data_IF_575297218369
#
_entry.id   IF_575297218369
#
_cell.length_a   1.000
_cell.length_b   1.000
_cell.length_c   1.000
_cell.angle_alpha   90.00
_cell.angle_beta   90.00
_cell.angle_gamma   90.00
#
_symmetry.space_group_name_H-M   'P 1'
#
loop_
_entity.id
_entity.type
_entity.pdbx_description
1 polymer ?
#
# COMPACT_ATOMS: atom_id res chain seq x y z
N UNK A 1 9.14 -0.09 4.41
CA UNK A 1 7.66 -0.41 4.70
C UNK A 1 7.36 -0.62 5.76
N UNK A 2 6.17 0.04 6.47
CA UNK A 2 5.77 -0.56 7.12
C UNK A 2 5.31 -1.87 7.42
N UNK A 3 5.50 -2.84 8.18
CA UNK A 3 4.72 -4.23 8.03
C UNK A 3 3.86 -4.34 9.19
N UNK A 4 2.68 -5.33 8.71
CA UNK A 4 1.88 -5.38 9.53
C UNK A 4 1.90 -7.48 10.15
N UNK A 5 1.45 -7.34 10.94
CA UNK A 5 0.90 -8.71 11.98
C UNK A 5 1.92 -9.75 11.46
N UNK A 6 2.81 -9.82 12.33
CA UNK A 6 3.58 -11.58 12.26
C UNK A 6 2.39 -12.67 13.00
N UNK A 7 2.33 -13.47 12.75
CA UNK A 7 1.23 -14.86 12.47
C UNK A 7 2.12 -15.79 12.65
N UNK A 8 2.24 -15.97 14.58
CA UNK A 8 3.55 -17.67 14.32
C UNK A 8 2.46 -18.67 14.55
N UNK A 9 2.88 -19.62 14.37
CA UNK A 9 2.71 -21.12 13.52
C UNK A 9 1.45 -22.38 14.44
N UNK A 10 0.93 -22.80 13.13
CA UNK A 10 0.71 -24.17 13.59
C UNK A 10 1.36 -25.10 12.82
N UNK A 11 1.93 -26.05 13.18
CA UNK A 11 2.98 -26.98 12.12
C UNK A 11 2.45 -27.71 11.14
N UNK A 12 2.54 -27.65 9.29
CA UNK A 12 2.96 -28.52 8.72
C UNK A 12 4.04 -28.28 7.83
N UNK A 13 4.79 -29.28 7.61
CA UNK A 13 5.80 -29.75 7.01
C UNK A 13 5.59 -29.30 5.35
N UNK A 14 6.38 -28.30 4.85
CA UNK A 14 6.61 -28.60 3.02
C UNK A 14 8.06 -27.87 3.14
N UNK A 15 8.64 -28.64 1.87
CA UNK A 15 10.13 -28.64 1.72
C UNK A 15 10.06 -27.46 0.43
N UNK A 16 11.67 -26.79 0.34
CA UNK A 16 12.16 -25.55 -0.24
C UNK A 16 11.76 -25.56 -1.91
N UNK A 17 11.11 -24.50 -2.18
CA UNK A 17 11.99 -24.09 -3.80
C UNK A 17 12.31 -22.53 -3.49
N UNK A 18 13.48 -21.53 -3.89
CA UNK A 18 13.97 -20.57 -3.60
C UNK A 18 13.11 -19.53 -4.86
N UNK A 19 12.39 -18.57 -4.39
CA UNK A 19 12.52 -17.16 -5.14
C UNK A 19 12.36 -16.34 -4.22
N UNK A 20 12.79 -15.27 -4.21
CA UNK A 20 12.82 -13.66 -3.31
C UNK A 20 11.37 -13.32 -4.04
N UNK A 21 10.69 -13.42 -3.12
CA UNK A 21 8.97 -12.88 -2.92
C UNK A 21 9.04 -11.72 -2.03
N UNK A 22 8.48 -10.36 -2.93
CA UNK A 22 8.40 -9.02 -2.55
C UNK A 22 7.31 -8.77 -1.94
N UNK A 23 6.76 -8.68 -0.30
CA UNK A 23 6.09 -8.32 0.25
C UNK A 23 4.83 -7.54 -0.40
N UNK A 24 3.21 -7.83 -0.23
CA UNK A 24 2.38 -6.72 -1.01
C UNK A 24 2.78 -5.43 -0.29
N UNK A 25 2.80 -4.35 -0.75
CA UNK A 25 2.78 -2.72 -0.08
C UNK A 25 1.67 -1.56 -0.72
N UNK A 26 1.01 -1.54 0.38
CA UNK A 26 -0.15 -0.51 -0.53
C UNK A 26 0.31 0.73 0.25
N UNK A 27 -0.15 2.27 -0.27
CA UNK A 27 0.81 3.62 -0.04
C UNK A 27 -0.24 4.04 1.20
N UNK A 28 0.58 4.80 2.26
CA UNK A 28 0.04 5.78 3.32
C UNK A 28 -0.70 7.14 2.35
N UNK A 29 -2.18 6.72 2.85
CA UNK A 29 -2.95 7.72 1.84
C UNK A 29 -3.20 9.09 3.01
N UNK A 30 -3.19 9.29 4.43
CA UNK A 30 -3.27 9.92 5.41
C UNK A 30 -2.25 10.22 6.13
N UNK A 31 -1.57 11.51 6.63
CA UNK A 31 -0.98 11.67 7.79
C UNK A 31 -1.58 13.29 8.64
N UNK A 32 -1.49 12.48 10.33
CA UNK A 32 -1.81 13.44 11.04
C UNK A 32 -0.46 13.73 11.66
N UNK A 33 0.13 15.20 11.56
CA UNK A 33 1.42 14.98 11.99
C UNK A 33 2.01 15.78 13.25
N UNK A 34 0.91 16.10 14.01
CA UNK A 34 0.75 16.61 15.38
C UNK A 34 0.73 15.40 16.12
N UNK A 35 -0.51 14.61 15.70
CA UNK A 35 -0.78 13.46 16.34
C UNK A 35 0.37 12.07 15.99
N UNK A 36 1.16 11.96 14.82
CA UNK A 36 2.04 11.04 14.50
C UNK A 36 1.35 9.64 13.87
N UNK A 37 0.06 9.72 13.57
CA UNK A 37 -0.83 8.91 13.07
C UNK A 37 -0.98 8.69 11.24
N UNK A 38 -0.75 7.47 10.94
CA UNK A 38 -0.41 7.38 9.65
C UNK A 38 -1.74 5.94 9.33
N UNK A 39 -2.49 6.65 7.85
CA UNK A 39 -3.37 6.00 7.75
C UNK A 39 -3.51 4.91 6.17
N UNK A 40 -3.90 4.06 5.88
CA UNK A 40 -3.43 3.33 4.19
C UNK A 40 -4.01 1.98 4.71
N UNK A 41 -5.10 1.78 3.47
CA UNK A 41 -5.09 0.32 2.98
C UNK A 41 -3.81 -0.61 3.46
N UNK A 42 -4.40 -1.63 3.80
CA UNK A 42 -3.35 -3.19 4.51
C UNK A 42 -2.99 -3.86 2.93
N UNK A 43 -4.89 -4.23 2.47
CA UNK A 43 -4.90 -5.07 1.75
C UNK A 43 -6.38 -4.41 0.93
N UNK A 44 -6.95 -4.21 -0.67
CA UNK A 44 -7.65 -3.94 -1.51
C UNK A 44 -8.07 -4.81 -2.10
N UNK A 45 -9.24 -4.91 -2.43
CA UNK A 45 -10.49 -6.20 -2.64
C UNK A 45 -10.07 -6.08 -4.87
N UNK A 46 -9.69 -7.05 -5.19
CA UNK A 46 -10.17 -7.01 -6.74
C UNK A 46 -9.24 -7.02 -7.80
N UNK A 47 -8.16 -6.23 -6.95
CA UNK A 47 -6.82 -6.02 -8.20
C UNK A 47 -5.53 -6.93 -7.26
N UNK A 48 -4.65 -7.50 -8.43
CA UNK A 48 -3.84 -8.26 -8.01
C UNK A 48 -2.52 -6.93 -7.19
N UNK A 49 -2.61 -7.72 -5.95
CA UNK A 49 -1.06 -6.59 -5.18
C UNK A 49 0.23 -6.74 -6.35
N UNK A 50 1.53 -6.69 -5.45
CA UNK A 50 2.83 -6.80 -6.45
C UNK A 50 3.61 -8.33 -6.31
N UNK A 51 2.69 -9.56 -5.28
CA UNK A 51 2.99 -10.90 -5.73
C UNK A 51 1.75 -11.04 -6.91
N UNK A 52 0.97 -10.88 -7.40
CA UNK A 52 0.26 -11.01 -8.67
C UNK A 52 -1.26 -11.96 -7.91
N UNK A 53 -1.01 -11.65 -6.34
CA UNK A 53 -2.56 -12.28 -5.37
C UNK A 53 -3.41 -11.10 -5.65
N UNK A 54 -4.44 -11.46 -5.02
CA UNK A 54 -5.48 -10.81 -4.82
C UNK A 54 -7.09 -11.16 -4.07
N UNK A 55 -7.30 -10.58 -3.30
CA UNK A 55 -8.46 -11.09 -2.81
C UNK A 55 -9.57 -10.36 -2.43
N UNK A 56 -11.35 -11.45 -2.23
CA UNK A 56 -12.24 -10.97 -2.15
C UNK A 56 -12.38 -10.03 -1.03
N UNK A 57 -13.32 -8.78 -1.36
CA UNK A 57 -13.77 -8.11 -0.03
C UNK A 57 -14.39 -8.82 1.43
N UNK A 58 -14.64 -9.98 0.97
CA UNK A 58 -15.21 -10.83 2.28
C UNK A 58 -14.11 -11.08 2.72
N UNK A 59 -12.77 -11.95 2.22
CA UNK A 59 -11.88 -12.44 2.63
C UNK A 59 -11.21 -11.42 3.53
N UNK A 60 -10.63 -10.31 2.72
CA UNK A 60 -10.61 -9.22 3.41
C UNK A 60 -11.01 -8.49 4.98
N UNK A 61 -12.15 -8.38 4.88
CA UNK A 61 -13.14 -8.20 6.47
C UNK A 61 -13.16 -9.43 6.90
N UNK A 62 -12.99 -10.57 6.40
CA UNK A 62 -12.63 -11.79 7.99
C UNK A 62 -10.94 -11.74 8.15
N UNK A 63 -10.01 -11.13 7.26
CA UNK A 63 -8.73 -11.12 7.92
C UNK A 63 -8.83 -9.82 8.76
N UNK A 64 -9.08 -8.92 8.22
CA UNK A 64 -9.13 -7.57 9.59
C UNK A 64 -9.88 -7.90 10.81
N UNK A 65 -11.04 -9.07 10.99
CA UNK A 65 -11.95 -8.78 12.14
C UNK A 65 -11.00 -9.77 12.90
N UNK A 66 -10.31 -10.89 11.90
CA UNK A 66 -9.71 -12.17 12.82
C UNK A 66 -8.26 -11.01 13.59
N UNK A 67 -7.25 -10.12 12.52
CA UNK A 67 -6.64 -9.44 13.35
C UNK A 67 -6.63 -9.26 14.78
N UNK A 68 -7.72 -8.49 14.39
CA UNK A 68 -8.14 -7.62 15.67
C UNK A 68 -8.61 -8.65 16.77
N UNK A 69 -9.24 -9.76 16.61
CA UNK A 69 -9.76 -10.93 17.63
C UNK A 69 -8.62 -11.62 17.96
N UNK A 70 -7.39 -11.52 17.19
CA UNK A 70 -6.12 -12.12 17.79
C UNK A 70 -5.26 -11.18 18.79
N UNK A 71 -5.26 -9.48 18.76
CA UNK A 71 -5.16 -8.73 19.46
C UNK A 71 -3.96 -8.44 18.68
N UNK A 72 -3.72 -8.89 17.34
CA UNK A 72 -2.27 -8.37 16.61
C UNK A 72 -2.14 -7.13 16.93
N UNK A 73 -2.77 -6.11 17.89
CA UNK A 73 -2.75 -4.34 17.07
C UNK A 73 -1.93 -3.85 17.55
N UNK A 74 -0.59 -4.27 18.48
CA UNK A 74 0.68 -3.67 18.73
C UNK A 74 1.85 -5.18 17.77
N UNK A 75 1.17 -5.67 16.59
CA UNK A 75 2.43 -6.41 15.82
C UNK A 75 2.66 -5.58 14.95
N UNK A 76 2.60 -4.70 15.48
CA UNK A 76 3.91 -3.87 13.53
C UNK A 76 5.54 -4.14 13.53
N UNK A 77 5.97 -4.64 12.37
CA UNK A 77 7.26 -4.60 12.67
C UNK A 77 7.35 -3.64 11.18
N UNK A 78 9.32 -3.44 11.11
CA UNK A 78 9.20 -2.75 9.61
C UNK A 78 10.26 -3.71 8.98
N UNK A 79 9.76 -3.60 7.64
CA UNK A 79 10.47 -4.16 6.37
C UNK A 79 11.04 -5.68 6.57
N UNK A 80 10.13 -6.46 7.53
CA UNK A 80 9.29 -8.14 7.68
C UNK A 80 10.87 -7.82 8.31
N UNK A 81 11.13 -7.65 9.24
CA UNK A 81 12.10 -8.16 9.76
C UNK A 81 12.04 -8.98 11.44
N UNK A 82 10.39 -8.55 11.45
CA UNK A 82 9.67 -9.79 12.90
C UNK A 82 10.52 -8.81 14.03
N UNK A 83 11.14 -7.71 14.27
CA UNK A 83 11.22 -6.93 15.51
C UNK A 83 10.03 -5.84 15.61
N UNK A 84 9.33 -5.92 16.82
CA UNK A 84 8.65 -5.13 17.09
C UNK A 84 8.90 -3.28 17.11
N UNK A 85 7.80 -2.48 16.39
CA UNK A 85 8.57 -1.36 16.05
C UNK A 85 7.82 -0.36 16.98
N UNK A 86 7.31 -0.92 17.62
CA UNK A 86 6.94 -0.13 19.01
C UNK A 86 4.65 0.80 18.41
N UNK A 87 5.22 0.74 16.82
CA UNK A 87 4.12 1.37 16.50
C UNK A 87 2.39 0.34 17.13
N UNK A 88 1.28 1.09 17.07
CA UNK A 88 0.11 0.55 17.09
C UNK A 88 -1.17 0.87 16.52
N UNK A 89 -1.80 0.23 16.56
CA UNK A 89 -2.99 0.60 15.80
C UNK A 89 -3.95 1.52 16.60
N UNK A 90 -4.30 2.41 16.15
CA UNK A 90 -5.59 3.12 17.02
C UNK A 90 -6.92 3.12 16.02
N UNK A 91 -7.12 2.63 14.90
CA UNK A 91 -8.07 2.43 14.29
C UNK A 91 -7.78 1.28 13.17
N UNK A 92 -8.92 0.53 13.15
CA UNK A 92 -8.98 -0.66 11.87
C UNK A 92 -10.56 -0.53 11.44
N UNK A 93 -10.44 -0.60 9.73
CA UNK A 93 -11.71 -0.70 9.27
C UNK A 93 -12.32 -0.89 8.12
N UNK A 94 -13.17 -1.49 7.68
CA UNK A 94 -13.39 -1.95 6.07
C UNK A 94 -13.96 -0.30 5.39
N UNK A 95 -12.84 0.21 4.58
CA UNK A 95 -13.40 1.11 3.52
C UNK A 95 -15.38 1.34 3.25
N UNK A 96 -15.95 2.10 3.28
CA UNK A 96 -17.29 2.18 2.71
C UNK A 96 -17.30 2.36 1.13
N UNK A 97 -18.38 1.82 0.81
CA UNK A 97 -18.80 2.68 -0.73
C UNK A 97 -18.63 4.11 -0.58
N UNK A 98 -19.15 4.61 0.17
CA UNK A 98 -18.87 6.41 -0.13
C UNK A 98 -17.80 6.91 0.28
N UNK A 99 -16.48 5.90 0.54
CA UNK A 99 -15.50 6.69 1.30
C UNK A 99 -14.60 7.17 0.08
N UNK A 100 -14.44 8.75 0.24
CA UNK A 100 -13.16 9.23 -0.63
C UNK A 100 -12.10 9.01 -0.64
N UNK A 101 -11.57 8.49 0.46
CA UNK A 101 -9.97 8.74 0.48
C UNK A 101 -8.98 7.28 0.03
N UNK A 102 -10.47 6.10 0.89
CA UNK A 102 -10.05 4.77 0.64
C UNK A 102 -10.73 3.78 -0.51
N UNK A 103 -9.90 2.73 -1.05
CA UNK A 103 -10.65 2.10 -1.49
C UNK A 103 -12.19 1.20 -0.96
N UNK A 104 -13.06 1.33 -1.49
CA UNK A 104 -14.29 0.41 -1.22
C UNK A 104 -13.85 -0.97 -1.02
N UNK A 105 -14.04 -1.64 0.30
CA UNK A 105 -14.19 -2.84 0.57
C UNK A 105 -12.42 -3.15 1.28
N UNK A 106 -11.71 -2.31 1.22
CA UNK A 106 -10.58 -2.36 1.53
C UNK A 106 -10.55 -2.19 3.14
N UNK A 107 -9.40 -3.02 3.89
CA UNK A 107 -9.06 -3.18 4.98
C UNK A 107 -7.66 -1.81 5.63
N UNK A 108 -8.20 -0.71 5.90
CA UNK A 108 -7.18 -0.15 6.74
C UNK A 108 -7.27 -0.11 7.49
N UNK A 109 -6.20 0.61 8.37
CA UNK A 109 -5.10 0.96 9.37
C UNK A 109 -5.15 2.07 9.64
N UNK A 110 -5.33 2.73 10.49
CA UNK A 110 -4.73 4.02 11.38
C UNK A 110 -3.79 3.21 11.97
N UNK A 111 -2.22 3.80 12.38
CA UNK A 111 -1.11 3.45 13.29
C UNK A 111 -0.45 4.76 13.69
N UNK A 112 -0.21 4.87 14.95
CA UNK A 112 0.16 5.55 15.72
C UNK A 112 1.73 5.10 15.60
N UNK A 113 2.86 6.14 15.23
CA UNK A 113 4.27 6.03 15.16
C UNK A 113 4.95 7.03 16.46
N UNK A 114 4.85 6.17 17.41
CA UNK A 114 5.68 6.94 18.59
C UNK A 114 7.34 7.28 18.45
N UNK A 115 7.71 6.28 17.54
CA UNK A 115 9.63 6.52 17.57
C UNK A 115 9.53 7.75 16.39
N UNK A 116 10.53 9.15 17.41
CA UNK A 116 10.74 9.76 16.02
C UNK A 116 11.75 9.40 14.82
N UNK A 117 12.62 8.77 14.92
CA UNK A 117 13.28 8.31 13.90
C UNK A 117 12.42 7.52 12.39
N UNK A 118 11.35 6.43 12.87
CA UNK A 118 10.73 6.05 12.28
C UNK A 118 9.26 6.88 11.43
N UNK A 119 8.79 7.47 12.35
CA UNK A 119 8.23 9.26 11.63
C UNK A 119 8.87 9.78 10.96
N UNK A 120 10.30 10.33 10.86
CA UNK A 120 11.06 10.83 9.98
C UNK A 120 11.54 9.77 8.78
N UNK A 121 11.36 8.62 9.03
CA UNK A 121 11.55 7.94 8.06
C UNK A 121 10.28 7.75 6.69
N UNK A 122 9.40 7.91 7.83
CA UNK A 122 7.98 8.13 6.93
C UNK A 122 7.59 9.13 5.82
N UNK A 123 7.75 10.40 7.20
CA UNK A 123 7.70 11.90 6.36
C UNK A 123 8.89 11.81 5.08
N UNK A 124 9.54 11.04 5.29
CA UNK A 124 10.94 11.09 4.01
C UNK A 124 10.65 10.61 2.30
N UNK A 125 9.18 9.61 2.78
CA UNK A 125 9.23 8.59 2.02
C UNK A 125 10.25 7.34 1.63
N UNK A 126 10.56 6.96 2.94
CA UNK A 126 11.82 5.70 2.92
C UNK A 126 10.41 4.72 3.50
N UNK A 127 9.44 4.69 4.27
CA UNK A 127 8.35 4.21 4.62
C UNK A 127 7.24 4.73 4.19
N UNK A 128 6.99 4.01 2.88
CA UNK A 128 5.45 4.76 2.24
C UNK A 128 4.77 4.02 2.05
N UNK A 129 4.71 2.65 2.82
CA UNK A 129 3.28 1.79 2.29
C UNK A 129 3.26 0.45 3.91
N UNK A 130 2.19 -0.24 3.76
CA UNK A 130 2.01 -0.94 4.54
C UNK A 130 1.79 -2.46 4.02
N UNK A 131 2.31 -3.17 4.21
CA UNK A 131 2.88 -4.68 3.92
C UNK A 131 1.79 -5.51 4.69
N UNK A 132 1.37 -6.80 4.17
CA UNK A 132 0.66 -7.47 5.02
C UNK A 132 1.51 -8.95 5.39
N UNK A 133 1.83 -9.32 6.62
CA UNK A 133 3.03 -10.74 6.41
C UNK A 133 1.41 -11.35 7.75
N UNK A 134 1.35 -12.82 7.17
CA UNK A 134 0.67 -13.98 7.24
C UNK A 134 0.73 -15.17 6.33
N UNK A 135 -0.14 -16.13 6.86
CA UNK A 135 -0.34 -17.61 5.62
C UNK A 135 -1.54 -17.21 5.34
N UNK A 136 -1.62 -17.64 4.22
CA UNK A 136 -3.07 -17.93 3.48
C UNK A 136 -2.84 -19.49 2.68
N UNK A 137 -4.66 -19.71 2.38
CA UNK A 137 -4.61 -20.83 1.24
C UNK A 137 -4.85 -20.22 0.10
N UNK A 138 -3.81 -20.20 -1.03
CA UNK A 138 -4.07 -20.18 -2.64
C UNK A 138 -4.71 -21.13 -3.18
N UNK A 139 -6.00 -20.33 -4.19
CA UNK A 139 -6.65 -21.19 -5.22
C UNK A 139 -6.02 -20.30 -6.52
N UNK A 140 -5.98 -21.35 -7.26
CA UNK A 140 -5.28 -20.21 -8.49
C UNK A 140 -6.78 -19.88 -9.28
N UNK A 141 -6.81 -18.77 -9.47
CA UNK A 141 -8.38 -17.81 -10.22
C UNK A 141 -7.67 -17.19 -11.84
N UNK A 142 -8.08 -17.15 -12.52
CA UNK A 142 -7.80 -15.99 -13.60
C UNK A 142 -8.70 -15.12 -13.00
N UNK A 143 -8.33 -14.55 -13.40
CA UNK A 143 -8.78 -12.78 -13.55
C UNK A 143 -8.88 -12.36 -14.99
N UNK A 144 -9.94 -11.67 -15.78
CA UNK A 144 -9.52 -10.92 -16.98
C UNK A 144 -9.37 -9.41 -16.17
N UNK A 145 -8.85 -8.33 -16.06
CA UNK A 145 -8.56 -7.09 -15.67
C UNK A 145 -7.49 -6.35 -17.13
N UNK A 146 -8.54 -5.56 -17.39
CA UNK A 146 -8.40 -4.48 -18.76
C UNK A 146 -6.94 -3.39 -17.67
N UNK A 147 -5.87 -3.71 -18.29
CA UNK A 147 -4.83 -3.18 -18.02
C UNK A 147 -4.56 -1.90 -18.92
N UNK A 148 -4.53 -0.89 -18.76
CA UNK A 148 -4.22 0.61 -19.85
C UNK A 148 -2.62 0.87 -19.66
N UNK A 149 -2.32 0.63 -21.06
CA UNK A 149 -0.77 0.60 -21.30
C UNK A 149 -0.25 1.98 -20.76
N UNK A 150 -0.86 2.79 -20.68
CA UNK A 150 -0.65 4.28 -19.92
C UNK A 150 -1.76 4.83 -19.30
N UNK A 151 -1.46 4.62 -18.02
CA UNK A 151 -2.13 5.16 -16.41
C UNK A 151 -1.51 6.70 -16.23
N UNK A 152 -2.76 7.60 -16.02
CA UNK A 152 -2.55 9.06 -15.78
C UNK A 152 -3.22 8.96 -14.19
N UNK A 153 -2.71 10.07 -13.23
CA UNK A 153 -3.48 10.14 -12.05
C UNK A 153 -2.87 11.46 -11.54
N UNK A 154 -3.68 11.55 -10.46
CA UNK A 154 -3.03 12.57 -9.74
C UNK A 154 -2.34 12.54 -8.51
N UNK A 155 -1.06 12.52 -7.75
CA UNK A 155 -0.27 12.05 -6.75
C UNK A 155 -0.86 12.83 -5.38
N UNK A 156 -0.20 12.17 -3.99
CA UNK A 156 -0.91 13.09 -2.87
C UNK A 156 -0.35 14.91 -2.74
N UNK A 157 -1.00 15.58 -1.70
CA UNK A 157 -0.66 16.90 -1.76
C UNK A 157 1.13 16.62 -0.67
N UNK A 158 2.21 17.14 -1.33
CA UNK A 158 3.30 17.32 -0.61
C UNK A 158 4.17 18.61 -1.18
N UNK A 159 4.75 19.48 -0.21
CA UNK A 159 4.96 21.03 -0.09
C UNK A 159 3.75 21.92 -0.25
N UNK A 160 2.37 21.61 -0.46
CA UNK A 160 1.29 22.57 -0.80
C UNK A 160 0.78 22.53 -2.38
N UNK A 161 1.52 21.24 -2.39
CA UNK A 161 0.94 21.00 -4.11
C UNK A 161 0.75 19.86 -4.72
N UNK A 162 0.38 18.96 -5.91
CA UNK A 162 -0.09 17.91 -6.17
C UNK A 162 0.88 17.52 -7.75
N UNK A 163 1.57 16.63 -8.01
CA UNK A 163 1.20 16.68 -9.50
C UNK A 163 0.51 15.43 -10.27
N UNK A 164 0.19 15.85 -11.52
CA UNK A 164 -0.12 14.57 -12.32
C UNK A 164 0.87 13.42 -12.71
N UNK A 165 0.60 12.35 -12.85
CA UNK A 165 1.38 11.23 -12.91
C UNK A 165 1.13 10.16 -14.53
N UNK A 166 2.30 9.56 -14.95
CA UNK A 166 1.77 9.01 -15.65
C UNK A 166 2.72 7.73 -15.89
N UNK A 167 2.32 6.65 -15.85
CA UNK A 167 3.07 5.68 -15.66
C UNK A 167 2.32 4.34 -16.47
N UNK A 168 3.61 3.51 -16.92
CA UNK A 168 3.46 2.23 -17.74
C UNK A 168 3.62 1.08 -17.19
N UNK A 169 2.96 0.40 -18.08
CA UNK A 169 3.12 -1.05 -17.54
C UNK A 169 3.72 -2.13 -19.05
N UNK A 170 3.99 -3.12 -18.61
CA UNK A 170 4.19 -4.37 -19.81
C UNK A 170 3.03 -5.08 -19.94
N UNK A 171 2.92 -5.71 -21.06
CA UNK A 171 1.94 -6.76 -21.47
C UNK A 171 1.73 -7.92 -20.40
N UNK A 172 2.30 -7.72 -19.14
CA UNK A 172 2.24 -8.91 -17.85
C UNK A 172 1.14 -7.91 -17.11
N UNK A 173 1.26 -6.80 -17.16
CA UNK A 173 1.17 -5.89 -15.78
C UNK A 173 1.78 -4.83 -14.86
N UNK A 174 3.34 -5.39 -15.20
CA UNK A 174 4.07 -4.92 -14.26
C UNK A 174 4.57 -3.41 -14.40
N UNK A 175 4.59 -2.93 -13.38
CA UNK A 175 4.92 -1.27 -13.81
C UNK A 175 6.70 -1.13 -14.40
N UNK A 176 6.56 -0.15 -15.31
CA UNK A 176 7.74 -0.41 -16.01
C UNK A 176 8.40 0.81 -15.34
N UNK A 177 7.57 1.91 -15.20
CA UNK A 177 7.70 3.63 -14.42
C UNK A 177 7.28 4.47 -14.47
N UNK A 178 7.01 5.78 -14.56
CA UNK A 178 6.87 6.81 -14.97
C UNK A 178 7.07 8.00 -14.45
N UNK A 179 6.65 8.97 -15.16
CA UNK A 179 7.05 10.90 -14.71
C UNK A 179 6.17 11.45 -14.21
N UNK A 180 6.23 12.39 -13.29
CA UNK A 180 5.03 13.21 -13.33
C UNK A 180 4.87 14.36 -14.00
N UNK A 181 3.83 15.10 -14.06
CA UNK A 181 3.88 16.34 -14.73
C UNK A 181 4.99 17.90 -14.35
N UNK A 182 5.19 18.63 -14.85
CA UNK A 182 5.51 19.37 -13.91
C UNK A 182 4.91 20.53 -12.83
N UNK A 183 6.03 20.66 -11.91
CA UNK A 183 5.48 21.50 -10.41
C UNK A 183 5.55 22.61 -11.01
N UNK A 184 4.97 23.66 -9.84
CA UNK A 184 4.94 25.07 -9.55
C UNK A 184 5.53 26.09 -10.49
N UNK A 185 7.30 25.15 -9.70
CA UNK A 185 8.50 25.99 -10.73
C UNK A 185 9.63 25.21 -12.18
N UNK A 186 8.41 23.97 -12.10
CA UNK A 186 8.71 22.97 -13.67
C UNK A 186 9.42 22.19 -13.39
N UNK A 187 9.58 21.27 -11.91
CA UNK A 187 10.54 20.60 -11.50
C UNK A 187 8.90 19.09 -12.04
N UNK A 188 10.40 18.32 -12.05
CA UNK A 188 9.55 16.94 -12.22
C UNK A 188 9.96 15.83 -11.42
N UNK A 189 8.91 15.16 -10.72
CA UNK A 189 9.66 13.41 -10.35
C UNK A 189 9.64 12.27 -11.72
N UNK A 190 10.30 11.43 -11.39
CA UNK A 190 10.55 10.22 -11.81
C UNK A 190 9.72 9.22 -11.14
N UNK A 191 9.10 8.21 -11.45
CA UNK A 191 8.23 7.07 -10.99
C UNK A 191 9.41 5.83 -11.00
N UNK A 192 9.87 5.32 -10.58
CA UNK A 192 10.27 3.94 -10.22
C UNK A 192 9.69 2.85 -9.64
N UNK A 193 9.09 2.70 -8.17
CA UNK A 193 8.34 2.18 -6.84
C UNK A 193 6.75 2.72 -7.44
N UNK A 194 6.14 1.83 -7.09
CA UNK A 194 4.89 1.77 -7.14
C UNK A 194 3.74 2.80 -6.47
N UNK A 195 4.57 2.88 -5.55
CA UNK A 195 3.42 4.13 -4.30
C UNK A 195 4.41 5.21 -4.46
N UNK A 196 5.57 5.44 -4.48
CA UNK A 196 5.92 7.09 -4.30
C UNK A 196 7.26 7.30 -5.44
N UNK A 197 7.00 8.73 -5.58
CA UNK A 197 8.29 9.27 -6.89
C UNK A 197 9.75 9.42 -6.16
N UNK A 198 10.59 9.36 -6.96
CA UNK A 198 11.63 10.13 -6.80
C UNK A 198 12.23 11.24 -6.49
N UNK A 199 12.66 11.24 -5.29
CA UNK A 199 12.98 12.91 -4.49
C UNK A 199 13.80 13.89 -5.81
N UNK A 200 12.73 15.03 -6.07
CA UNK A 200 13.26 16.17 -6.52
C UNK A 200 12.95 17.23 -5.65
N UNK A 201 13.87 18.34 -6.22
CA UNK A 201 13.87 19.53 -5.18
C UNK A 201 13.33 19.78 -3.58
N UNK A 202 14.11 18.43 -3.20
CA UNK A 202 13.93 17.90 -1.83
C UNK A 202 12.28 17.57 -1.13
N UNK A 203 11.54 16.92 -1.90
CA UNK A 203 10.58 16.37 -1.48
C UNK A 203 10.11 15.46 -2.66
N UNK A 204 8.85 14.62 -2.29
CA UNK A 204 8.44 13.60 -3.29
C UNK A 204 7.10 13.23 -2.80
N UNK A 205 6.37 12.50 -3.48
CA UNK A 205 5.13 12.60 -3.62
C UNK A 205 4.35 11.08 -3.48
N UNK A 206 3.83 10.59 -2.98
CA UNK A 206 2.99 9.18 -2.98
C UNK A 206 1.72 9.34 -3.87
N UNK A 207 1.53 8.04 -4.42
CA UNK A 207 0.30 7.70 -5.64
C UNK A 207 -0.53 6.62 -5.28
N UNK A 208 -1.53 6.45 -6.07
CA UNK A 208 -1.62 4.75 -5.89
C UNK A 208 -2.55 4.74 -7.38
N UNK A 209 -1.78 3.72 -8.08
CA UNK A 209 -2.02 3.14 -9.48
C UNK A 209 -3.26 2.16 -9.57
N UNK A 210 -3.91 1.49 -8.52
CA UNK A 210 -4.59 1.04 -8.11
C UNK A 210 -5.85 1.61 -8.48
N UNK A 211 -5.84 2.51 -7.86
CA UNK A 211 -6.81 3.96 -7.73
C UNK A 211 -7.06 4.04 -8.96
N UNK A 212 -5.87 4.30 -9.33
CA UNK A 212 -6.34 5.31 -11.10
C UNK A 212 -6.85 4.18 -11.89
N UNK A 213 -6.54 2.60 -12.23
CA UNK A 213 -7.19 1.45 -12.85
C UNK A 213 -8.96 1.33 -12.48
N UNK A 214 -8.91 1.23 -11.55
CA UNK A 214 -10.30 1.25 -10.46
C UNK A 214 -11.30 2.55 -11.34
N UNK A 215 -10.97 3.84 -10.84
CA UNK A 215 -11.04 5.30 -11.67
C UNK A 215 -11.54 5.23 -13.16
N UNK A 216 -10.51 4.10 -13.71
CA UNK A 216 -10.86 4.47 -15.22
C UNK A 216 -12.18 3.13 -15.91
N UNK A 217 -12.10 2.05 -15.05
CA UNK A 217 -13.06 0.64 -15.14
C UNK A 217 -13.99 1.59 -14.55
N UNK A 218 -14.66 2.32 -13.38
CA UNK A 218 -15.45 3.14 -13.33
C UNK A 218 -16.25 4.11 -14.33
N UNK A 219 -15.04 4.78 -15.16
CA UNK A 219 -15.81 5.54 -15.87
C UNK A 219 -16.20 5.56 -17.29
N UNK A 220 -15.67 3.61 -17.47
CA UNK A 220 -16.33 2.87 -18.65
C UNK A 220 -17.29 1.99 -18.59
#
# INVERSE_FOLDING_TARGET
MLAGAVAEEANVNVSKADATKSAPSVSIKKLDEEQQLVFGEVYAPGFPDSQGDFMKAETIQNMAHEFLRRGLVNNIDTNHNQELSGCYVVESFIAREDDSVFIPGSWVLGVKVPDPELWRMIKEGELNGFSLDGSAIQVDTVIEIEMPMVLNGETDIADGHKHTFQVSFDNQGNLIGGTTGPGPDGHVHRIVRGTVTETANGHSHRFSFVEGILNVQAAN
#
